data_IF_452434929202
#
_entry.id   IF_452434929202
#
_cell.length_a   1.000
_cell.length_b   1.000
_cell.length_c   1.000
_cell.angle_alpha   90.00
_cell.angle_beta   90.00
_cell.angle_gamma   90.00
#
_symmetry.space_group_name_H-M   'P 1'
#
loop_
_entity.id
_entity.type
_entity.pdbx_description
1 polymer ?
#
# COMPACT_ATOMS: atom_id res chain seq x y z
N UNK A 1 7.67 11.49 -33.13
CA UNK A 1 6.71 11.52 -31.81
C UNK A 1 6.06 10.52 -31.70
N UNK A 2 6.27 10.02 -31.21
CA UNK A 2 4.66 8.59 -30.96
C UNK A 2 3.68 9.27 -29.77
N UNK A 3 2.70 9.32 -30.48
CA UNK A 3 1.73 9.73 -29.72
C UNK A 3 1.38 8.70 -28.80
N UNK A 4 1.44 8.74 -27.36
CA UNK A 4 0.97 8.15 -26.08
C UNK A 4 -0.52 8.09 -26.07
N UNK A 5 -1.29 8.09 -27.26
CA UNK A 5 -2.87 7.96 -26.95
C UNK A 5 -3.41 6.26 -25.73
N UNK A 6 -4.08 6.93 -24.57
CA UNK A 6 -4.55 6.21 -23.50
C UNK A 6 -5.60 5.22 -24.41
N UNK A 7 -6.06 3.80 -23.79
CA UNK A 7 -6.66 2.85 -24.21
C UNK A 7 -7.80 3.40 -24.21
N UNK A 8 -8.95 3.31 -24.63
CA UNK A 8 -10.34 3.33 -24.63
C UNK A 8 -11.19 2.66 -23.43
N UNK A 9 -10.47 1.48 -23.03
CA UNK A 9 -10.63 0.16 -22.03
C UNK A 9 -9.65 0.02 -21.28
N UNK A 10 -9.74 0.49 -19.73
CA UNK A 10 -8.61 0.09 -19.08
C UNK A 10 -8.60 -1.84 -18.78
N UNK A 11 -6.80 -2.30 -19.45
CA UNK A 11 -6.87 -3.34 -18.79
C UNK A 11 -6.18 -3.54 -17.58
N UNK A 12 -7.14 -4.20 -16.91
CA UNK A 12 -6.32 -4.42 -15.19
C UNK A 12 -5.74 -5.40 -15.33
N UNK A 13 -5.82 -6.30 -15.75
CA UNK A 13 -4.72 -7.63 -15.38
C UNK A 13 -3.58 -7.32 -16.03
N UNK A 14 -2.95 -6.23 -16.93
CA UNK A 14 -1.61 -5.93 -17.30
C UNK A 14 -1.46 -4.74 -17.22
N UNK A 15 -2.07 -3.96 -16.04
CA UNK A 15 -1.60 -2.82 -15.21
C UNK A 15 -1.30 -2.70 -14.02
N UNK A 16 -2.59 -4.07 -13.10
CA UNK A 16 -2.16 -4.16 -11.77
C UNK A 16 -0.79 -5.02 -11.51
N UNK A 17 -1.00 -6.00 -11.95
CA UNK A 17 0.28 -6.99 -11.98
C UNK A 17 1.82 -6.10 -11.99
N UNK A 18 1.95 -5.36 -13.13
CA UNK A 18 3.41 -4.19 -13.50
C UNK A 18 2.91 -3.26 -12.15
N UNK A 19 2.55 -2.64 -11.97
CA UNK A 19 2.10 -1.54 -11.14
C UNK A 19 2.71 -2.45 -9.17
N UNK A 20 1.76 -3.23 -9.54
CA UNK A 20 2.07 -3.85 -7.88
C UNK A 20 3.81 -4.63 -8.28
N UNK A 21 4.05 -5.10 -8.87
CA UNK A 21 6.28 -5.41 -8.85
C UNK A 21 6.68 -4.21 -9.14
N UNK A 22 6.39 -3.08 -9.38
CA UNK A 22 6.75 -1.75 -9.60
C UNK A 22 7.63 -1.55 -7.61
N UNK A 23 5.90 -1.79 -7.57
CA UNK A 23 5.81 -1.31 -5.96
C UNK A 23 6.68 -1.85 -5.06
N UNK A 24 6.65 -3.25 -5.27
CA UNK A 24 7.26 -3.98 -4.33
C UNK A 24 9.09 -3.56 -4.82
N UNK A 25 9.67 -3.61 -6.03
CA UNK A 25 10.71 -3.38 -6.46
C UNK A 25 11.32 -2.31 -5.87
N UNK A 26 10.70 -1.02 -5.82
CA UNK A 26 11.27 0.36 -5.20
C UNK A 26 10.91 0.24 -3.66
N UNK A 27 10.29 -0.29 -3.09
CA UNK A 27 9.98 -0.72 -1.60
C UNK A 27 9.23 0.44 -1.45
N UNK A 28 8.11 0.47 -1.74
CA UNK A 28 7.23 1.42 -1.65
C UNK A 28 6.21 0.80 -0.30
N UNK A 29 6.40 -0.37 0.05
CA UNK A 29 5.46 -1.47 1.21
C UNK A 29 6.80 -0.83 2.54
N UNK A 30 7.60 -0.40 2.19
CA UNK A 30 8.67 -0.31 3.58
C UNK A 30 8.31 0.87 4.61
N UNK A 31 8.52 0.97 5.41
CA UNK A 31 7.76 1.82 6.38
C UNK A 31 9.01 2.76 6.47
N UNK A 32 8.79 4.19 6.37
CA UNK A 32 9.11 5.53 6.36
C UNK A 32 10.52 5.99 7.11
N UNK A 33 10.05 5.38 8.45
CA UNK A 33 10.43 5.59 9.68
C UNK A 33 10.81 4.53 10.66
N UNK A 34 11.47 3.20 9.92
CA UNK A 34 11.64 2.17 10.60
C UNK A 34 12.47 2.52 11.70
N UNK A 35 12.02 2.01 13.04
CA UNK A 35 13.19 2.06 14.41
C UNK A 35 14.66 1.09 14.31
N UNK A 36 15.04 0.25 12.90
CA UNK A 36 15.84 -0.45 12.52
C UNK A 36 16.87 0.81 12.02
N UNK A 37 16.44 1.89 10.75
CA UNK A 37 17.23 2.19 10.24
C UNK A 37 18.13 3.17 10.95
N UNK A 38 18.89 3.35 9.92
CA UNK A 38 19.57 4.56 10.21
C UNK A 38 19.40 6.50 10.57
N UNK A 39 18.33 6.26 9.36
CA UNK A 39 17.40 7.49 9.42
C UNK A 39 16.09 7.54 10.38
N UNK A 40 16.16 6.69 11.58
CA UNK A 40 15.12 6.92 12.43
C UNK A 40 14.89 7.88 13.04
N UNK A 41 13.31 8.94 12.84
CA UNK A 41 13.28 10.11 14.11
C UNK A 41 11.93 9.31 15.34
N UNK A 42 12.72 9.89 16.33
CA UNK A 42 11.36 8.85 17.25
C UNK A 42 10.48 10.39 17.50
N UNK A 43 11.03 11.05 17.20
CA UNK A 43 9.77 12.49 17.30
C UNK A 43 8.88 12.24 16.32
N UNK A 44 9.02 11.68 15.15
CA UNK A 44 7.92 11.49 13.61
C UNK A 44 6.94 9.96 14.42
N UNK A 45 6.02 10.66 15.09
CA UNK A 45 5.06 9.88 15.60
C UNK A 45 4.18 8.88 14.60
N UNK A 46 3.96 7.83 13.96
CA UNK A 46 3.55 6.83 13.09
C UNK A 46 1.99 6.85 13.45
N UNK A 47 1.45 6.96 11.89
CA UNK A 47 0.04 6.27 12.24
C UNK A 47 -0.20 5.10 11.80
N UNK A 48 -0.74 4.23 12.40
CA UNK A 48 -0.72 2.73 12.82
C UNK A 48 -1.68 2.14 12.88
N UNK A 49 -2.37 1.37 12.30
CA UNK A 49 -3.29 0.32 12.11
C UNK A 49 -3.08 -1.19 12.38
N UNK A 50 -3.26 -1.69 13.55
CA UNK A 50 -3.44 -2.91 13.81
C UNK A 50 -4.39 -3.86 13.44
N UNK A 51 -3.97 -4.99 12.44
CA UNK A 51 -5.09 -6.11 11.80
C UNK A 51 -4.58 -7.18 12.72
N UNK A 52 -5.87 -7.67 13.34
CA UNK A 52 -5.72 -8.85 14.36
C UNK A 52 -4.74 -10.38 13.07
N UNK A 53 -4.27 -11.12 13.57
CA UNK A 53 -3.89 -12.29 12.81
C UNK A 53 -5.04 -12.81 12.01
N UNK A 54 -4.71 -12.62 10.99
CA UNK A 54 -6.07 -13.97 10.12
C UNK A 54 -6.38 -15.39 10.77
N UNK A 55 -7.33 -15.66 11.19
CA UNK A 55 -7.68 -16.68 11.54
C UNK A 55 -8.13 -17.85 9.89
N UNK A 56 -6.76 -18.56 9.78
CA UNK A 56 -6.52 -19.29 8.51
C UNK A 56 -7.58 -20.77 8.19
N UNK A 57 -8.98 -19.95 8.31
CA UNK A 57 -9.94 -21.00 8.49
C UNK A 57 -10.62 -21.32 6.97
N UNK A 58 -10.46 -20.69 6.06
CA UNK A 58 -10.92 -20.68 4.49
C UNK A 58 -10.52 -19.48 3.58
N UNK A 59 -11.00 -19.53 2.61
CA UNK A 59 -10.94 -18.48 1.91
C UNK A 59 -10.94 -16.77 2.08
N UNK A 60 -10.25 -15.62 1.53
CA UNK A 60 -10.86 -14.47 1.52
C UNK A 60 -11.81 -14.22 0.47
N UNK A 61 -13.47 -13.62 1.31
CA UNK A 61 -13.95 -12.87 0.65
C UNK A 61 -14.32 -11.40 0.61
N UNK A 62 -15.18 -11.03 -0.32
CA UNK A 62 -15.38 -9.46 -0.44
C UNK A 62 -15.49 -8.76 0.54
N UNK A 63 -15.80 -9.46 2.05
CA UNK A 63 -16.05 -8.63 2.62
C UNK A 63 -14.27 -8.43 3.61
N UNK A 64 -13.36 -8.94 3.52
CA UNK A 64 -12.16 -9.36 3.99
C UNK A 64 -11.86 -7.73 3.06
N UNK A 65 -12.09 -7.69 1.58
CA UNK A 65 -11.43 -7.25 0.54
C UNK A 65 -11.82 -5.32 0.98
N UNK A 66 -13.33 -5.42 1.42
CA UNK A 66 -14.08 -4.03 1.96
C UNK A 66 -13.41 -3.55 3.28
N UNK A 67 -12.70 -4.02 3.99
CA UNK A 67 -12.27 -3.93 5.47
C UNK A 67 -10.66 -3.34 4.91
N UNK A 68 -9.96 -4.63 3.97
CA UNK A 68 -8.56 -3.87 4.14
C UNK A 68 -8.24 -2.50 2.73
N UNK A 69 -9.25 -2.58 2.14
CA UNK A 69 -8.95 -1.51 1.00
C UNK A 69 -9.44 -0.01 2.40
N UNK A 70 -10.24 -0.54 2.72
CA UNK A 70 -10.77 1.16 3.79
C UNK A 70 -9.59 1.17 4.57
N UNK A 71 -9.13 0.41 5.26
CA UNK A 71 -7.45 0.32 5.79
C UNK A 71 -6.56 0.48 5.33
N UNK A 72 -6.29 0.42 3.87
CA UNK A 72 -5.05 0.65 2.99
C UNK A 72 -5.43 2.21 2.92
N UNK A 73 -6.47 2.59 2.30
CA UNK A 73 -6.75 3.97 2.19
C UNK A 73 -6.67 5.10 3.17
N UNK A 74 -6.68 4.50 4.55
CA UNK A 74 -6.16 5.58 5.98
C UNK A 74 -4.72 4.98 5.91
N UNK A 75 -4.48 4.03 5.42
CA UNK A 75 -2.57 4.08 5.10
C UNK A 75 -2.03 5.27 4.12
N UNK A 76 -2.21 5.24 2.95
CA UNK A 76 -2.33 6.12 1.62
C UNK A 76 -2.34 7.41 2.02
N UNK A 77 -3.14 7.71 2.73
CA UNK A 77 -3.88 9.16 2.96
C UNK A 77 -2.91 9.51 3.87
N UNK A 78 -2.36 9.20 5.46
CA UNK A 78 -1.62 9.78 5.85
C UNK A 78 -0.30 9.51 5.54
N UNK A 79 0.13 8.91 4.67
CA UNK A 79 1.68 8.50 3.73
C UNK A 79 1.99 10.06 3.47
N UNK A 80 0.60 10.34 2.10
CA UNK A 80 0.56 11.54 1.37
C UNK A 80 0.49 12.76 2.19
N UNK A 81 0.10 12.80 4.07
CA UNK A 81 0.64 13.89 4.31
C UNK A 81 1.78 13.82 4.75
N UNK A 82 2.66 13.20 4.57
CA UNK A 82 4.45 12.48 5.45
C UNK A 82 4.31 12.26 6.40
N UNK A 83 2.92 11.89 6.98
CA UNK A 83 2.97 10.74 8.15
C UNK A 83 3.41 9.30 8.01
N UNK A 84 4.29 8.80 8.78
CA UNK A 84 5.01 7.88 8.90
C UNK A 84 4.03 6.41 8.98
N UNK A 85 4.02 5.57 8.40
CA UNK A 85 2.69 4.46 8.20
C UNK A 85 3.30 3.36 8.70
N UNK A 86 2.58 2.73 9.89
CA UNK A 86 2.77 1.06 9.73
C UNK A 86 0.94 0.24 9.69
#
# INVERSE_FOLDING_TARGET
MTEETLAKAYDFTSTEERLYKFWEENGYFKPTNDPRSSQFDPKRKPFVISIPPPNVTGELHTGHAMFVSMEDLMIRYHRMKGIPTL
#
